data_IF_898752070733
#
_entry.id   IF_898752070733
#
_cell.length_a   1.000
_cell.length_b   1.000
_cell.length_c   1.000
_cell.angle_alpha   90.00
_cell.angle_beta   90.00
_cell.angle_gamma   90.00
#
_symmetry.space_group_name_H-M   'P 1'
#
loop_
_entity.id
_entity.type
_entity.pdbx_description
1 polymer ?
#
# COMPACT_ATOMS: atom_id res chain seq x y z
N UNK A 1 -8.18 2.34 15.59
CA UNK A 1 -7.21 1.38 14.24
C UNK A 1 -5.72 1.55 14.40
N UNK A 2 -5.44 0.15 14.12
CA UNK A 2 -3.79 -0.19 14.25
C UNK A 2 -3.67 0.05 12.48
N UNK A 3 -2.17 -0.03 12.63
CA UNK A 3 -1.47 -0.30 11.36
C UNK A 3 -0.72 -1.78 12.04
N UNK A 4 -0.72 -2.57 10.38
CA UNK A 4 -0.21 -4.01 10.88
C UNK A 4 0.45 -3.94 9.44
N UNK A 5 1.78 -3.46 9.52
CA UNK A 5 2.91 -3.31 8.42
C UNK A 5 3.01 -5.12 8.48
N UNK A 6 3.51 -5.31 7.05
CA UNK A 6 3.78 -6.69 6.66
C UNK A 6 4.55 -6.68 5.15
N UNK A 7 5.87 -7.24 5.77
CA UNK A 7 6.42 -7.43 4.47
C UNK A 7 5.88 -8.46 3.23
N UNK A 8 6.12 -8.44 1.75
CA UNK A 8 5.50 -8.98 1.28
C UNK A 8 6.85 -9.54 0.54
N UNK A 9 7.66 -10.15 1.00
CA UNK A 9 7.99 -11.21 -0.17
C UNK A 9 8.16 -11.54 -1.46
N UNK A 10 8.25 -11.13 -2.65
CA UNK A 10 8.31 -11.54 -3.77
C UNK A 10 9.69 -12.61 -4.40
N UNK A 11 9.40 -13.50 -5.53
CA UNK A 11 10.47 -13.82 -5.28
C UNK A 11 11.50 -12.82 -6.14
N UNK A 12 12.46 -12.72 -5.33
CA UNK A 12 13.68 -11.81 -5.95
C UNK A 12 14.29 -12.38 -7.13
N UNK A 13 14.51 -11.65 -8.03
CA UNK A 13 15.94 -12.40 -9.30
C UNK A 13 16.82 -12.32 -8.36
N UNK A 14 17.81 -13.20 -8.80
CA UNK A 14 19.20 -13.03 -8.43
C UNK A 14 20.06 -12.09 -8.86
N UNK A 15 20.34 -11.33 -7.51
CA UNK A 15 21.05 -9.98 -7.48
C UNK A 15 20.29 -9.16 -7.21
N UNK A 16 19.51 -8.66 -6.78
CA UNK A 16 18.31 -8.09 -6.62
C UNK A 16 17.82 -8.07 -5.28
N UNK A 17 18.59 -7.74 -4.47
CA UNK A 17 18.49 -7.30 -2.87
C UNK A 17 17.56 -6.47 -2.71
N UNK A 18 16.41 -6.45 -3.30
CA UNK A 18 14.96 -5.27 -3.05
C UNK A 18 14.17 -6.17 -2.34
N UNK A 19 13.44 -5.47 -1.32
CA UNK A 19 11.61 -5.42 -1.13
C UNK A 19 10.57 -4.95 -2.31
N UNK A 20 10.46 -5.42 -2.70
CA UNK A 20 9.11 -4.48 -4.06
C UNK A 20 8.12 -3.50 -3.92
N UNK A 21 7.72 -4.12 -2.57
CA UNK A 21 6.80 -2.88 -1.78
C UNK A 21 6.96 -3.93 -0.38
N UNK A 22 5.95 -2.21 0.37
CA UNK A 22 5.40 -3.03 1.99
C UNK A 22 3.86 -2.42 2.02
N UNK A 23 3.29 -3.57 2.35
CA UNK A 23 1.82 -3.50 2.64
C UNK A 23 1.70 -3.19 3.82
N UNK A 24 0.79 -2.32 4.38
CA UNK A 24 0.23 -2.03 5.66
C UNK A 24 -1.47 -1.76 5.69
N UNK A 25 -1.93 -2.90 6.33
CA UNK A 25 -2.97 -2.76 6.41
C UNK A 25 -3.65 -1.93 7.57
N UNK A 26 -5.08 -1.47 6.68
CA UNK A 26 -5.49 -0.10 7.27
C UNK A 26 -6.95 -0.63 7.03
N UNK A 27 -7.97 0.04 8.32
CA UNK A 27 -9.19 -0.31 8.47
C UNK A 27 -10.51 0.60 7.31
N UNK A 28 -9.48 1.55 6.89
CA UNK A 28 -10.17 2.58 5.97
C UNK A 28 -9.23 3.26 4.95
N UNK A 29 -9.19 2.46 4.34
CA UNK A 29 -7.97 3.24 3.23
C UNK A 29 -8.46 4.56 2.22
N UNK A 30 -9.93 5.15 2.51
CA UNK A 30 -10.07 6.70 2.07
C UNK A 30 -9.29 7.12 3.14
N UNK A 31 -9.52 6.95 4.55
CA UNK A 31 -9.57 7.58 5.56
C UNK A 31 -7.67 7.55 5.72
N UNK A 32 -7.07 6.29 5.62
CA UNK A 32 -5.82 6.46 5.57
C UNK A 32 -5.28 7.72 5.02
N UNK A 33 -5.61 7.30 3.49
CA UNK A 33 -4.71 8.39 2.58
C UNK A 33 -5.25 9.77 2.45
N UNK A 34 -6.47 10.30 3.27
CA UNK A 34 -6.81 11.34 3.62
C UNK A 34 -5.52 12.29 4.56
N UNK A 35 -5.44 11.14 5.58
CA UNK A 35 -4.54 11.27 6.82
C UNK A 35 -3.00 11.60 6.29
N UNK A 36 -2.47 10.74 5.08
CA UNK A 36 -1.35 11.04 4.83
C UNK A 36 -0.93 12.04 3.72
N UNK A 37 -2.32 12.28 3.23
CA UNK A 37 -2.36 13.70 2.18
C UNK A 37 -2.00 14.93 3.13
N UNK A 38 -2.87 14.89 4.40
CA UNK A 38 -2.72 16.36 5.60
C UNK A 38 -1.37 16.31 6.20
N UNK A 39 -0.36 14.87 6.05
CA UNK A 39 0.94 15.08 6.52
C UNK A 39 1.51 15.45 5.41
N UNK A 40 1.12 15.81 4.50
CA UNK A 40 2.25 16.42 3.48
C UNK A 40 2.18 15.12 1.72
N UNK A 41 2.09 13.94 2.19
CA UNK A 41 1.78 12.98 1.27
C UNK A 41 1.32 13.09 -0.15
N UNK A 42 2.11 13.83 -1.22
CA UNK A 42 1.53 13.71 -2.35
C UNK A 42 1.94 13.17 -3.21
N UNK A 43 2.29 11.78 -3.31
CA UNK A 43 2.95 10.80 -4.06
C UNK A 43 2.28 9.23 -4.32
N UNK A 44 1.03 9.73 -4.04
CA UNK A 44 -0.27 8.19 -4.87
C UNK A 44 -0.32 8.09 -6.41
N UNK A 45 -0.07 7.32 -6.26
CA UNK A 45 -0.03 6.92 -7.91
C UNK A 45 -1.11 6.72 -8.84
N UNK A 46 -1.86 6.70 -8.35
CA UNK A 46 -3.50 6.73 -9.03
C UNK A 46 -4.23 8.15 -8.18
N UNK A 47 -5.26 8.22 -8.77
CA UNK A 47 -6.01 9.31 -8.33
C UNK A 47 -7.37 9.13 -7.23
N UNK A 48 -7.12 7.36 -7.16
CA UNK A 48 -8.46 6.99 -6.44
C UNK A 48 -8.29 5.38 -5.94
N UNK A 49 -8.44 4.72 -4.67
CA UNK A 49 -7.90 3.28 -5.00
C UNK A 49 -8.96 2.79 -5.59
N UNK A 50 -7.65 1.81 -5.80
CA UNK A 50 -8.21 0.13 -6.76
C UNK A 50 -8.92 -0.62 -5.93
N UNK A 51 -10.48 -1.29 -5.88
CA UNK A 51 -11.15 -1.98 -5.70
C UNK A 51 -10.97 -3.37 -6.73
N UNK A 52 -10.56 -4.43 -5.66
CA UNK A 52 -10.55 -5.87 -6.12
C UNK A 52 -11.48 -6.67 -5.89
N UNK A 53 -12.59 -7.16 -6.43
CA UNK A 53 -13.90 -7.60 -5.50
C UNK A 53 -13.50 -9.40 -5.30
N UNK A 54 -12.53 -9.75 -6.31
CA UNK A 54 -12.55 -11.16 -6.59
C UNK A 54 -10.90 -11.78 -6.46
N UNK A 55 -10.22 -11.14 -5.89
CA UNK A 55 -8.28 -11.29 -5.68
C UNK A 55 -8.27 -11.61 -3.97
N UNK A 56 -8.26 -12.63 -3.30
CA UNK A 56 -8.12 -12.74 -2.43
C UNK A 56 -9.31 -13.25 -1.56
N UNK A 57 -10.68 -12.80 -1.84
CA UNK A 57 -11.73 -13.01 -1.20
C UNK A 57 -12.37 -11.49 -1.04
N UNK A 58 -11.50 -10.52 -2.17
CA UNK A 58 -11.99 -9.01 -2.19
C UNK A 58 -10.88 -8.29 -1.20
N UNK A 59 -10.74 -7.21 -1.82
CA UNK A 59 -8.99 -6.09 -1.05
C UNK A 59 -9.36 -4.90 -1.69
N UNK A 60 -9.40 -3.56 -1.04
CA UNK A 60 -8.91 -2.12 -1.75
C UNK A 60 -7.67 -2.30 -1.28
N UNK A 61 -6.82 -1.17 -2.75
CA UNK A 61 -5.40 -1.28 -1.89
C UNK A 61 -5.44 0.38 -2.82
N UNK A 62 -4.06 1.34 -2.39
CA UNK A 62 -3.80 2.59 -2.75
C UNK A 62 -2.47 2.36 -2.37
N UNK A 63 -1.51 2.76 -3.50
CA UNK A 63 -0.22 2.35 -3.66
C UNK A 63 0.25 4.18 -3.87
N UNK A 64 1.44 4.20 -2.74
CA UNK A 64 2.45 5.83 -2.83
C UNK A 64 3.77 5.77 -2.99
N UNK A 65 4.18 6.43 -3.29
CA UNK A 65 5.74 6.31 -3.18
C UNK A 65 6.19 6.72 -1.98
N UNK A 66 6.87 6.55 -0.90
CA UNK A 66 8.11 7.15 0.23
C UNK A 66 8.68 7.83 -0.01
N UNK A 67 9.38 8.46 0.79
CA UNK A 67 10.67 9.54 1.14
C UNK A 67 11.70 8.95 0.09
N UNK A 68 12.20 7.61 0.57
CA UNK A 68 13.68 7.06 -0.18
C UNK A 68 12.97 6.41 -1.78
N UNK A 69 11.82 6.42 -2.20
CA UNK A 69 11.52 5.78 -3.15
C UNK A 69 10.79 4.82 -3.06
N UNK A 70 10.25 3.72 -1.95
CA UNK A 70 9.95 2.58 -2.19
C UNK A 70 8.79 2.85 -2.15
N UNK A 71 7.79 1.62 -2.69
CA UNK A 71 6.05 1.42 -3.11
C UNK A 71 5.78 0.95 -1.78
N UNK A 72 4.92 1.83 -1.30
CA UNK A 72 3.91 1.83 -0.16
C UNK A 72 2.41 1.34 -1.01
N UNK A 73 2.10 0.22 -0.02
CA UNK A 73 1.03 -0.24 -0.40
C UNK A 73 -0.88 0.23 0.74
N UNK A 74 -1.45 0.94 1.02
CA UNK A 74 -2.16 0.44 1.82
C UNK A 74 -3.44 -0.17 1.70
N UNK A 75 -3.40 -1.34 2.19
CA UNK A 75 -4.84 -2.34 1.98
C UNK A 75 -5.79 -2.88 3.11
N UNK A 76 -6.31 -2.93 2.72
CA UNK A 76 -7.80 -3.40 3.22
C UNK A 76 -8.05 -4.66 2.33
N UNK A 77 -8.71 -5.85 3.51
CA UNK A 77 -9.23 -6.92 3.40
C UNK A 77 -10.48 -6.64 3.22
N UNK A 78 -11.17 -7.09 2.30
CA UNK A 78 -12.83 -7.05 2.36
C UNK A 78 -13.39 -8.11 2.70
#
# INVERSE_FOLDING_TARGET
GGFLVELIAAPVPEGAGCIPHFAVYVDDVDQAAADLRAAGVDTFQTAEKCVMPNTFGGLENWFFTGPSGEQIELLKML
#
